data_IF_285402484583
#
_entry.id   IF_285402484583
#
_cell.length_a   1.000
_cell.length_b   1.000
_cell.length_c   1.000
_cell.angle_alpha   90.00
_cell.angle_beta   90.00
_cell.angle_gamma   90.00
#
_symmetry.space_group_name_H-M   'P 1'
#
loop_
_entity.id
_entity.type
_entity.pdbx_description
1 polymer ?
#
# COMPACT_ATOMS: atom_id res chain seq x y z
N UNK A 1 11.28 -49.75 -6.90
CA UNK A 1 10.12 -48.54 -6.70
C UNK A 1 10.91 -47.10 -5.38
N UNK A 2 11.39 -45.81 -6.89
CA UNK A 2 11.66 -44.88 -5.79
C UNK A 2 10.10 -44.35 -5.24
N UNK A 3 10.42 -44.39 -4.28
CA UNK A 3 9.62 -43.58 -3.00
C UNK A 3 9.68 -42.02 -3.71
N UNK A 4 8.99 -41.56 -4.35
CA UNK A 4 8.44 -40.26 -4.77
C UNK A 4 7.86 -39.58 -3.04
N UNK A 5 8.96 -38.96 -2.44
CA UNK A 5 8.99 -38.27 -1.02
C UNK A 5 7.71 -37.33 -1.42
N UNK A 6 6.83 -36.56 -1.30
CA UNK A 6 5.76 -36.00 -1.64
C UNK A 6 6.29 -34.66 -0.77
N UNK A 7 6.34 -33.22 -1.97
CA UNK A 7 6.67 -31.80 -0.65
C UNK A 7 5.41 -32.11 0.22
N UNK A 8 6.28 -31.66 1.50
CA UNK A 8 5.17 -30.81 2.34
C UNK A 8 4.89 -29.53 2.65
N UNK A 9 4.78 -28.69 1.88
CA UNK A 9 4.91 -27.14 1.30
C UNK A 9 3.89 -27.50 0.18
N UNK A 10 2.46 -26.51 0.55
CA UNK A 10 2.17 -26.81 -0.62
C UNK A 10 2.60 -26.02 -1.92
N UNK A 11 2.11 -26.18 -3.43
CA UNK A 11 2.49 -25.40 -4.20
C UNK A 11 2.30 -24.11 -4.36
N UNK A 12 1.32 -23.06 -3.59
CA UNK A 12 1.11 -22.04 -3.45
C UNK A 12 2.11 -21.51 -2.93
N UNK A 13 2.64 -21.86 -1.14
CA UNK A 13 3.27 -21.06 -0.60
C UNK A 13 4.57 -21.42 -0.77
N UNK A 14 5.00 -21.99 -1.67
CA UNK A 14 6.44 -21.71 -2.74
C UNK A 14 6.65 -21.08 -3.58
N UNK A 15 5.51 -20.34 -4.02
CA UNK A 15 5.62 -19.49 -5.42
C UNK A 15 6.14 -18.16 -4.59
N UNK A 16 6.48 -17.76 -3.51
CA UNK A 16 6.52 -16.12 -3.01
C UNK A 16 7.34 -16.90 -1.66
N UNK A 17 8.19 -15.57 -1.85
CA UNK A 17 9.41 -15.45 -0.55
C UNK A 17 8.99 -15.18 0.75
N UNK A 18 9.64 -15.02 1.50
CA UNK A 18 9.22 -14.16 2.90
C UNK A 18 9.58 -12.60 2.27
N UNK A 19 8.64 -11.43 3.24
CA UNK A 19 8.49 -9.76 2.99
C UNK A 19 9.91 -9.76 3.22
N UNK A 20 10.42 -9.03 2.31
CA UNK A 20 11.64 -8.16 1.72
C UNK A 20 11.56 -7.33 2.90
N UNK A 21 10.69 -6.06 2.66
CA UNK A 21 10.26 -5.25 3.88
C UNK A 21 10.83 -5.44 5.05
N UNK A 22 10.26 -6.97 5.88
CA UNK A 22 10.86 -7.34 7.08
C UNK A 22 12.37 -8.03 6.87
N UNK A 23 12.74 -8.22 6.38
CA UNK A 23 14.05 -8.75 6.20
C UNK A 23 14.87 -7.52 6.30
N UNK A 24 14.52 -6.49 5.47
CA UNK A 24 15.47 -4.77 5.95
C UNK A 24 14.69 -4.44 7.37
N UNK A 25 14.17 -4.39 7.86
CA UNK A 25 13.91 -4.28 9.06
C UNK A 25 14.76 -5.24 10.22
N UNK A 26 14.81 -6.23 9.81
CA UNK A 26 15.74 -7.27 10.43
C UNK A 26 17.23 -6.94 10.62
N UNK A 27 17.50 -6.79 9.57
CA UNK A 27 18.81 -6.54 8.97
C UNK A 27 18.94 -4.52 10.11
N UNK A 28 18.44 -3.86 10.04
CA UNK A 28 18.59 -2.52 10.25
C UNK A 28 18.88 -2.65 11.98
N UNK A 29 17.56 -3.63 12.54
CA UNK A 29 18.47 -3.92 13.88
C UNK A 29 19.45 -4.21 14.11
N UNK A 30 19.91 -5.30 13.14
CA UNK A 30 21.66 -5.99 13.42
C UNK A 30 22.59 -5.11 13.62
N UNK A 31 22.19 -3.91 12.49
CA UNK A 31 23.61 -3.22 12.18
C UNK A 31 23.33 -1.45 13.61
N UNK A 32 22.15 -1.49 14.26
CA UNK A 32 21.71 -0.26 14.79
C UNK A 32 21.71 0.94 13.71
N UNK A 33 20.92 0.63 12.50
CA UNK A 33 20.05 1.22 11.07
C UNK A 33 19.24 2.21 11.58
N UNK A 34 18.84 3.06 11.47
CA UNK A 34 17.88 3.95 11.39
C UNK A 34 16.96 3.93 10.37
N UNK A 35 15.54 2.79 10.68
CA UNK A 35 14.93 2.13 9.94
C UNK A 35 13.92 2.95 8.91
N UNK A 36 14.22 3.62 7.92
CA UNK A 36 13.75 4.20 6.37
C UNK A 36 13.20 2.86 5.98
N UNK A 37 13.27 1.46 5.94
CA UNK A 37 12.22 0.49 5.08
C UNK A 37 11.55 0.63 5.32
N UNK A 38 10.78 0.35 6.68
CA UNK A 38 9.01 -0.08 7.10
C UNK A 38 8.42 1.22 7.02
N UNK A 39 7.07 1.40 6.31
CA UNK A 39 6.22 1.99 6.63
C UNK A 39 5.24 1.92 7.41
N UNK A 40 5.31 2.05 9.40
CA UNK A 40 4.73 2.49 9.66
C UNK A 40 5.42 4.12 10.81
N UNK A 41 4.52 4.74 11.12
CA UNK A 41 5.10 6.28 11.69
C UNK A 41 5.71 5.72 13.62
N UNK A 42 6.95 6.47 13.33
CA UNK A 42 7.52 6.66 15.17
C UNK A 42 7.26 7.11 16.09
N UNK A 43 6.08 7.78 15.44
CA UNK A 43 5.61 8.97 16.61
C UNK A 43 3.74 8.72 17.25
N UNK A 44 3.57 9.36 17.95
CA UNK A 44 2.37 8.74 18.88
C UNK A 44 0.98 8.78 17.80
N UNK A 45 -0.09 8.03 17.73
CA UNK A 45 -1.16 7.77 17.49
C UNK A 45 -2.12 9.17 17.70
N UNK A 46 -3.68 9.99 17.60
CA UNK A 46 -3.98 10.75 18.35
C UNK A 46 -4.42 10.34 19.78
N UNK A 47 -4.57 11.38 20.70
CA UNK A 47 -4.68 10.36 21.38
C UNK A 47 -6.16 10.03 22.10
N UNK A 48 -7.07 11.14 21.39
CA UNK A 48 -8.35 11.19 21.36
C UNK A 48 -8.74 9.25 21.06
N UNK A 49 -8.16 8.87 19.98
CA UNK A 49 -8.04 7.10 19.87
C UNK A 49 -7.57 6.13 20.73
N UNK A 50 -7.05 6.44 21.19
CA UNK A 50 -5.87 6.17 22.45
C UNK A 50 -7.14 5.79 24.03
N UNK A 51 -7.89 7.12 24.17
CA UNK A 51 -8.72 7.21 25.08
C UNK A 51 -9.94 6.29 24.76
N UNK A 52 -10.43 6.51 23.76
CA UNK A 52 -11.41 5.21 23.41
C UNK A 52 -11.27 4.44 23.26
N UNK A 53 -10.15 3.53 23.17
CA UNK A 53 -10.19 1.98 22.77
C UNK A 53 -9.83 1.88 24.66
N UNK A 54 -8.99 2.52 25.50
CA UNK A 54 -8.85 2.13 26.64
C UNK A 54 -10.44 2.08 27.25
N UNK A 55 -10.69 3.58 27.06
CA UNK A 55 -12.49 3.10 27.42
C UNK A 55 -13.51 1.98 26.98
N UNK A 56 -13.55 1.88 25.79
CA UNK A 56 -13.71 0.62 25.35
C UNK A 56 -13.83 -0.98 26.28
N UNK A 57 -12.56 -1.17 26.15
CA UNK A 57 -11.93 -1.96 27.16
C UNK A 57 -12.46 -2.04 28.77
N UNK A 58 -12.47 -1.21 29.27
CA UNK A 58 -12.65 -0.78 30.51
C UNK A 58 -14.46 -1.07 30.57
N UNK A 59 -15.25 -0.57 29.59
CA UNK A 59 -16.23 -1.11 29.53
C UNK A 59 -16.69 -2.33 29.00
N UNK A 60 -15.66 -3.16 29.09
CA UNK A 60 -16.02 -4.75 28.69
C UNK A 60 -17.15 -4.70 27.38
N UNK A 61 -16.49 -3.82 26.19
CA UNK A 61 -16.55 -4.07 24.85
C UNK A 61 -15.46 -5.23 24.65
N UNK A 62 -15.42 -6.35 25.13
CA UNK A 62 -14.44 -7.07 24.39
C UNK A 62 -15.01 -8.37 23.77
N UNK A 63 -15.99 -8.57 23.82
CA UNK A 63 -16.62 -9.94 23.30
C UNK A 63 -16.90 -9.40 21.19
N UNK A 64 -17.17 -10.51 21.12
CA UNK A 64 -17.47 -10.55 19.47
C UNK A 64 -18.31 -9.34 18.77
N UNK A 65 -17.94 -8.52 18.21
CA UNK A 65 -18.87 -7.67 17.45
C UNK A 65 -19.69 -8.50 16.06
N UNK A 66 -20.46 -7.93 15.63
CA UNK A 66 -20.88 -8.48 14.49
C UNK A 66 -19.72 -8.80 13.65
N UNK A 67 -19.69 -9.75 12.62
CA UNK A 67 -18.67 -10.57 12.06
C UNK A 67 -18.22 -9.42 11.15
N UNK A 68 -18.98 -8.86 10.24
CA UNK A 68 -18.64 -7.69 9.36
C UNK A 68 -18.60 -6.24 10.08
N UNK A 69 -18.56 -6.51 11.34
CA UNK A 69 -18.21 -4.72 12.05
C UNK A 69 -19.11 -4.23 13.01
N UNK A 70 -18.59 -3.42 13.90
CA UNK A 70 -19.54 -2.83 14.99
C UNK A 70 -20.38 -1.76 13.89
N UNK A 71 -21.87 -1.38 14.50
CA UNK A 71 -22.46 -1.04 13.67
C UNK A 71 -22.43 0.59 13.62
N UNK A 72 -21.53 1.55 15.04
CA UNK A 72 -21.04 2.49 14.81
C UNK A 72 -19.60 2.47 14.20
N UNK A 73 -19.30 1.93 13.91
CA UNK A 73 -17.84 2.19 12.95
C UNK A 73 -18.61 1.79 11.74
N UNK A 74 -19.16 0.91 10.88
CA UNK A 74 -19.94 1.17 9.91
C UNK A 74 -20.49 2.00 9.50
N UNK A 75 -21.67 2.60 10.25
CA UNK A 75 -21.95 4.44 10.52
C UNK A 75 -21.23 5.46 9.84
N UNK A 76 -19.77 5.68 10.65
CA UNK A 76 -18.91 6.55 10.25
C UNK A 76 -18.21 6.43 9.44
N UNK A 77 -18.06 4.94 8.68
CA UNK A 77 -17.47 4.49 7.65
C UNK A 77 -18.56 5.19 6.11
N UNK A 78 -19.52 4.75 6.49
CA UNK A 78 -20.71 5.71 5.58
C UNK A 78 -21.00 6.83 5.16
N UNK A 79 -20.78 7.25 6.52
CA UNK A 79 -20.74 9.17 6.63
C UNK A 79 -19.17 9.77 6.39
N UNK A 80 -17.74 8.91 6.14
CA UNK A 80 -17.12 9.57 5.58
C UNK A 80 -16.93 9.94 4.04
N UNK A 81 -17.57 8.29 3.49
CA UNK A 81 -17.56 8.26 2.46
C UNK A 81 -18.57 9.32 1.67
N UNK A 82 -19.58 9.50 2.17
CA UNK A 82 -20.45 11.00 1.63
C UNK A 82 -20.13 11.83 1.82
N UNK A 83 -19.30 12.53 3.17
CA UNK A 83 -18.36 13.77 3.07
C UNK A 83 -17.17 14.27 2.04
N UNK A 84 -16.60 13.09 1.99
CA UNK A 84 -15.00 12.67 1.73
C UNK A 84 -15.11 12.23 -0.14
N UNK A 85 -16.20 12.03 -0.54
CA UNK A 85 -16.35 11.36 -1.70
C UNK A 85 -17.90 11.74 -2.61
N UNK A 86 -18.64 12.24 -1.87
CA UNK A 86 -20.13 12.32 -2.45
C UNK A 86 -20.64 10.66 -2.76
N UNK A 87 -20.26 9.78 -1.98
CA UNK A 87 -20.95 8.69 -1.79
C UNK A 87 -21.54 7.79 -1.40
N UNK A 88 -23.10 8.34 -0.89
CA UNK A 88 -24.22 7.47 -0.37
C UNK A 88 -23.64 5.68 0.21
N UNK A 89 -23.59 4.73 0.77
CA UNK A 89 -23.42 3.87 0.67
C UNK A 89 -24.01 3.32 2.04
N UNK A 90 -24.27 2.00 1.79
CA UNK A 90 -25.87 1.81 2.96
C UNK A 90 -24.74 0.94 3.92
N UNK A 91 -24.84 0.86 5.26
CA UNK A 91 -23.61 0.64 6.41
C UNK A 91 -24.04 -1.06 6.52
N UNK A 92 -25.35 -1.26 6.18
CA UNK A 92 -25.71 -2.39 6.87
C UNK A 92 -25.57 -3.74 5.19
N UNK A 93 -25.68 -3.11 4.39
CA UNK A 93 -25.00 -4.10 2.75
C UNK A 93 -24.11 -3.78 2.31
N UNK A 94 -23.30 -3.17 1.97
CA UNK A 94 -22.06 -2.52 1.44
C UNK A 94 -20.80 -2.26 1.98
N UNK A 95 -20.89 -2.39 3.49
CA UNK A 95 -19.65 -2.38 4.29
C UNK A 95 -19.14 -3.47 4.95
N UNK A 96 -18.22 -4.44 5.18
CA UNK A 96 -17.10 -5.28 5.73
C UNK A 96 -15.87 -4.76 6.30
N UNK A 97 -15.70 -5.01 7.81
CA UNK A 97 -14.93 -4.19 8.79
C UNK A 97 -14.17 -5.38 8.33
N UNK A 98 -12.59 -5.66 8.43
CA UNK A 98 -11.83 -6.55 8.30
C UNK A 98 -10.74 -6.43 9.33
N UNK A 99 -9.78 -7.47 9.31
CA UNK A 99 -8.51 -7.21 10.39
C UNK A 99 -7.25 -6.43 9.60
N UNK A 100 -7.68 -5.68 9.22
CA UNK A 100 -6.96 -4.16 8.27
C UNK A 100 -6.88 -4.54 7.05
N UNK A 101 -6.83 -3.70 6.10
CA UNK A 101 -6.80 -3.73 4.72
C UNK A 101 -6.20 -4.79 3.99
N UNK A 102 -5.47 -5.35 4.81
CA UNK A 102 -4.41 -6.65 4.36
C UNK A 102 -5.51 -7.72 4.10
N UNK A 103 -6.30 -7.82 5.01
CA UNK A 103 -7.50 -8.67 4.96
C UNK A 103 -8.30 -8.55 4.21
N UNK A 104 -8.82 -7.48 4.25
CA UNK A 104 -9.77 -6.53 3.06
C UNK A 104 -9.37 -6.99 1.97
N UNK A 105 -8.25 -7.23 1.29
CA UNK A 105 -7.89 -7.68 0.23
C UNK A 105 -7.58 -9.21 -0.29
N UNK A 106 -7.36 -10.09 0.56
CA UNK A 106 -7.06 -11.41 0.39
C UNK A 106 -8.84 -11.67 0.40
N UNK A 107 -9.48 -11.31 1.17
CA UNK A 107 -10.98 -11.41 1.42
C UNK A 107 -11.61 -11.22 -0.02
N UNK A 108 -11.79 -10.06 -0.42
CA UNK A 108 -11.99 -9.55 -1.45
C UNK A 108 -11.50 -10.44 -2.92
N UNK A 109 -10.68 -10.63 -3.24
CA UNK A 109 -9.95 -11.97 -4.10
C UNK A 109 -10.14 -12.87 -4.01
N UNK A 110 -10.37 -13.70 -3.10
CA UNK A 110 -11.16 -15.57 -2.83
C UNK A 110 -12.29 -15.02 -2.79
N UNK A 111 -13.62 -13.96 -2.39
CA UNK A 111 -14.60 -13.86 -3.01
C UNK A 111 -15.05 -13.58 -4.14
N UNK A 112 -14.01 -13.43 -5.33
CA UNK A 112 -14.36 -12.80 -6.31
C UNK A 112 -13.64 -13.38 -7.56
N UNK A 113 -12.39 -14.22 -7.74
CA UNK A 113 -11.79 -14.96 -8.16
C UNK A 113 -11.56 -16.38 -8.26
N UNK A 114 -11.50 -17.07 -9.14
CA UNK A 114 -11.69 -18.67 -9.26
C UNK A 114 -10.14 -19.14 -9.69
N UNK A 115 -9.75 -20.34 -8.98
CA UNK A 115 -8.55 -20.62 -9.82
C UNK A 115 -8.75 -20.58 -11.34
N UNK A 116 -7.62 -20.31 -11.71
CA UNK A 116 -7.28 -19.67 -13.08
C UNK A 116 -8.08 -18.63 -13.92
N UNK A 117 -8.17 -17.91 -13.31
CA UNK A 117 -8.28 -16.11 -13.57
C UNK A 117 -7.49 -15.36 -13.23
N UNK A 118 -7.16 -14.30 -14.20
CA UNK A 118 -6.21 -13.60 -14.22
C UNK A 118 -6.26 -12.25 -13.24
N UNK A 119 -5.44 -11.83 -12.74
CA UNK A 119 -5.66 -10.65 -11.86
C UNK A 119 -4.35 -9.36 -12.46
N UNK A 120 -5.18 -8.25 -12.71
CA UNK A 120 -4.07 -7.47 -13.36
C UNK A 120 -3.36 -6.59 -12.04
N UNK A 121 -2.26 -6.12 -11.94
CA UNK A 121 -1.61 -5.60 -11.13
C UNK A 121 -0.46 -4.49 -11.72
N UNK A 122 -0.83 -3.35 -11.51
CA UNK A 122 0.42 -1.99 -11.60
C UNK A 122 1.76 -2.39 -10.48
N UNK A 123 2.88 -2.44 -11.21
CA UNK A 123 3.90 -2.56 -10.68
C UNK A 123 4.74 -1.30 -11.22
N UNK A 124 5.51 -0.66 -9.94
CA UNK A 124 5.63 -1.28 -8.87
C UNK A 124 4.81 -1.36 -7.54
N UNK A 125 4.71 -2.38 -7.18
CA UNK A 125 3.51 -2.96 -6.08
C UNK A 125 4.03 -3.23 -4.43
N UNK A 126 2.75 -3.05 -3.71
CA UNK A 126 2.88 -3.58 -2.36
C UNK A 126 2.94 -5.17 -2.76
N UNK A 127 4.06 -5.71 -1.83
CA UNK A 127 4.00 -6.63 -1.61
C UNK A 127 3.25 -7.67 -1.42
N UNK A 128 2.23 -7.61 -1.34
CA UNK A 128 0.77 -8.14 -0.61
C UNK A 128 0.05 -8.78 -1.65
N UNK A 129 -0.34 -7.77 -3.04
CA UNK A 129 -0.85 -7.98 -4.21
C UNK A 129 -0.38 -9.25 -4.66
N UNK A 130 0.37 -9.58 -5.55
CA UNK A 130 1.15 -10.54 -6.14
C UNK A 130 0.76 -11.83 -4.96
N UNK A 131 0.89 -11.60 -4.24
CA UNK A 131 0.95 -12.82 -3.02
C UNK A 131 -0.47 -13.18 -2.85
N UNK A 132 -1.48 -12.24 -2.78
CA UNK A 132 -3.02 -12.20 -2.24
C UNK A 132 -3.29 -12.97 -4.04
N UNK A 133 -3.14 -12.70 -4.54
CA UNK A 133 -3.37 -13.04 -6.32
C UNK A 133 -3.12 -14.89 -6.41
N UNK A 134 -1.73 -15.16 -5.90
CA UNK A 134 -1.61 -16.60 -5.98
C UNK A 134 -2.24 -16.85 -5.13
N UNK A 135 -2.66 -16.71 -3.90
CA UNK A 135 -3.55 -17.37 -2.57
C UNK A 135 -4.69 -17.80 -3.58
N UNK A 136 -5.26 -16.64 -3.86
CA UNK A 136 -6.68 -16.84 -4.52
C UNK A 136 -6.56 -17.92 -5.80
N UNK A 137 -5.50 -18.57 -5.92
CA UNK A 137 -5.30 -18.99 -7.14
C UNK A 137 -5.32 -18.37 -8.72
N UNK A 138 -5.64 -17.14 -8.89
CA UNK A 138 -5.51 -16.27 -9.66
C UNK A 138 -3.77 -16.80 -10.43
N UNK A 139 -3.63 -16.14 -11.75
CA UNK A 139 -2.13 -15.75 -12.43
C UNK A 139 -2.27 -14.22 -12.23
N UNK A 140 -1.15 -13.75 -11.54
CA UNK A 140 -0.81 -12.55 -11.70
C UNK A 140 -0.46 -11.46 -13.16
N UNK A 141 -0.89 -11.15 -13.79
CA UNK A 141 -0.36 -10.04 -14.38
C UNK A 141 0.10 -8.60 -14.29
N UNK A 142 1.68 -8.28 -14.32
CA UNK A 142 1.40 -6.85 -14.50
C UNK A 142 1.93 -5.66 -15.48
N UNK A 143 1.56 -4.45 -15.14
CA UNK A 143 1.42 -3.56 -15.96
C UNK A 143 2.67 -2.65 -15.40
N UNK A 144 3.40 -2.06 -15.96
CA UNK A 144 4.42 -1.30 -15.81
C UNK A 144 4.05 -0.03 -15.29
N UNK A 145 4.31 0.94 -14.11
CA UNK A 145 4.66 2.65 -13.94
C UNK A 145 5.70 2.77 -14.49
N UNK A 146 5.85 3.93 -15.10
CA UNK A 146 7.37 4.09 -15.62
C UNK A 146 7.69 5.43 -14.80
N UNK A 147 9.07 5.62 -14.24
CA UNK A 147 9.33 6.22 -13.50
C UNK A 147 9.62 7.66 -14.37
N UNK A 148 9.46 9.19 -13.86
CA UNK A 148 9.31 9.77 -14.70
C UNK A 148 11.00 10.56 -15.13
N UNK A 149 11.18 11.19 -16.60
CA UNK A 149 12.47 11.61 -16.63
C UNK A 149 12.80 12.34 -15.55
N UNK A 150 12.26 13.64 -15.50
CA UNK A 150 12.69 14.57 -14.06
C UNK A 150 11.99 14.14 -12.95
N UNK A 151 13.21 14.35 -11.70
CA UNK A 151 12.72 13.64 -10.62
C UNK A 151 11.46 14.12 -10.19
N UNK A 152 10.62 15.42 -10.53
CA UNK A 152 9.56 16.12 -10.15
C UNK A 152 8.63 16.03 -11.23
N UNK A 153 8.33 14.78 -12.12
CA UNK A 153 7.60 15.10 -12.65
C UNK A 153 6.97 13.70 -12.05
N UNK A 154 5.95 13.29 -13.10
CA UNK A 154 5.04 11.66 -12.69
C UNK A 154 4.80 10.57 -13.15
N UNK A 155 4.94 10.04 -12.54
CA UNK A 155 4.83 8.21 -12.85
C UNK A 155 3.52 7.94 -13.95
N UNK A 156 3.77 6.70 -14.86
CA UNK A 156 3.37 7.20 -16.30
C UNK A 156 2.74 5.30 -16.22
N UNK A 157 1.69 4.93 -16.97
CA UNK A 157 1.71 3.72 -17.83
C UNK A 157 1.16 3.87 -18.79
N UNK A 158 1.30 2.59 -19.83
CA UNK A 158 1.17 2.68 -21.65
C UNK A 158 0.06 2.35 -21.48
N UNK A 159 -0.93 2.74 -22.07
CA UNK A 159 -1.90 2.46 -22.20
C UNK A 159 -2.39 1.53 -23.00
N UNK A 160 -1.54 1.48 -23.67
CA UNK A 160 -1.44 0.15 -24.72
C UNK A 160 -1.27 -1.46 -24.56
N UNK A 161 0.26 -0.98 -23.80
CA UNK A 161 0.41 -2.15 -22.65
C UNK A 161 -0.63 -2.78 -21.63
N UNK A 162 -1.59 -1.63 -20.95
CA UNK A 162 -2.64 -1.83 -20.10
C UNK A 162 -3.61 -2.53 -20.75
N UNK A 163 -4.12 -2.08 -21.93
CA UNK A 163 -5.51 -2.76 -22.60
C UNK A 163 -5.02 -4.18 -23.10
N UNK A 164 -3.90 -4.73 -23.45
CA UNK A 164 -2.87 -5.99 -23.65
C UNK A 164 -3.35 -7.23 -22.86
N UNK A 165 -3.22 -6.67 -21.53
CA UNK A 165 -3.34 -7.34 -20.21
C UNK A 165 -4.73 -7.59 -19.99
N UNK A 166 -5.90 -7.21 -20.55
CA UNK A 166 -7.34 -7.80 -20.46
C UNK A 166 -7.61 -8.86 -21.36
N UNK A 167 -8.24 -9.44 -21.18
CA UNK A 167 -8.46 -10.47 -22.00
C UNK A 167 -9.66 -11.48 -20.93
N UNK A 168 -10.50 -12.59 -21.84
CA UNK A 168 -11.40 -13.38 -21.21
C UNK A 168 -11.04 -13.62 -19.81
N UNK A 169 -10.23 -13.93 -19.07
CA UNK A 169 -10.03 -14.79 -17.93
C UNK A 169 -9.60 -13.76 -16.96
N UNK A 170 -9.33 -12.07 -17.42
CA UNK A 170 -9.36 -11.45 -16.46
C UNK A 170 -10.67 -11.41 -15.22
N UNK A 171 -10.11 -11.26 -14.34
CA UNK A 171 -11.42 -11.09 -13.33
C UNK A 171 -11.21 -10.13 -12.53
N UNK A 172 -9.78 -9.62 -12.26
CA UNK A 172 -9.89 -8.02 -11.51
C UNK A 172 -8.53 -7.53 -11.88
N UNK A 173 -8.29 -6.10 -11.62
CA UNK A 173 -7.36 -5.50 -11.72
C UNK A 173 -7.57 -4.71 -10.20
N UNK A 174 -6.09 -4.74 -9.33
CA UNK A 174 -5.51 -4.15 -8.31
C UNK A 174 -5.05 -2.46 -8.59
N UNK A 175 -5.71 -1.41 -7.99
CA UNK A 175 -5.23 -0.28 -7.86
C UNK A 175 -5.01 0.09 -6.65
N UNK A 176 -3.79 0.82 -6.43
CA UNK A 176 -3.07 1.57 -5.37
C UNK A 176 -3.34 2.95 -5.35
N UNK A 177 -3.82 3.75 -4.76
CA UNK A 177 -3.75 5.27 -5.28
C UNK A 177 -4.56 5.82 -3.66
N UNK A 178 -3.54 6.64 -3.47
CA UNK A 178 -1.55 7.33 -3.51
C UNK A 178 -1.01 5.45 -3.45
N UNK A 179 -0.68 5.76 -4.23
CA UNK A 179 0.66 4.03 -4.94
C UNK A 179 1.62 3.95 -3.70
N UNK A 180 2.07 2.91 -3.48
CA UNK A 180 2.68 2.10 -2.32
C UNK A 180 3.67 1.39 -3.76
N UNK A 181 4.82 1.75 -4.00
CA UNK A 181 6.41 2.69 -3.26
C UNK A 181 6.30 4.03 -4.09
N UNK A 182 5.45 4.35 -5.04
CA UNK A 182 5.57 5.23 -5.57
C UNK A 182 5.28 6.67 -5.75
N UNK A 183 4.53 7.10 -4.74
CA UNK A 183 3.12 7.93 -4.48
C UNK A 183 2.70 8.24 -5.57
N UNK A 184 2.55 7.78 -6.62
CA UNK A 184 1.54 8.34 -7.69
C UNK A 184 0.22 8.68 -7.25
N UNK A 185 -0.44 9.61 -7.38
CA UNK A 185 -1.66 9.44 -7.35
C UNK A 185 -2.69 9.51 -8.98
N UNK A 186 -3.40 8.59 -9.18
CA UNK A 186 -4.01 8.58 -10.31
C UNK A 186 -4.93 9.29 -10.82
N UNK A 187 -4.53 10.19 -11.88
CA UNK A 187 -5.78 11.16 -12.36
C UNK A 187 -6.82 10.86 -12.62
N UNK A 188 -7.88 11.38 -13.10
CA UNK A 188 -9.26 10.92 -13.40
C UNK A 188 -9.06 10.71 -14.86
N UNK A 189 -8.22 11.48 -15.49
CA UNK A 189 -8.20 10.35 -17.16
C UNK A 189 -8.17 9.17 -17.19
N UNK A 190 -6.76 8.89 -16.01
CA UNK A 190 -6.18 7.71 -16.17
C UNK A 190 -7.41 6.59 -15.64
N UNK A 191 -8.09 6.85 -14.67
CA UNK A 191 -8.87 6.26 -14.06
C UNK A 191 -10.35 5.99 -14.88
N UNK A 192 -10.47 6.98 -15.74
CA UNK A 192 -11.50 6.74 -16.67
C UNK A 192 -11.06 5.92 -18.12
N UNK A 193 -9.76 5.66 -18.55
CA UNK A 193 -9.26 4.74 -19.41
C UNK A 193 -9.72 3.35 -18.86
N UNK A 194 -9.19 3.29 -17.47
CA UNK A 194 -9.38 1.99 -16.61
C UNK A 194 -10.77 1.43 -16.13
N UNK A 195 -11.64 2.41 -16.21
CA UNK A 195 -13.24 2.29 -15.86
C UNK A 195 -13.52 1.51 -17.38
N UNK A 196 -13.21 2.52 -18.63
CA UNK A 196 -13.70 1.79 -20.04
C UNK A 196 -13.23 0.21 -20.18
N UNK A 197 -12.24 0.03 -19.79
CA UNK A 197 -11.51 -1.79 -19.85
C UNK A 197 -12.38 -2.21 -18.90
N UNK A 198 -12.27 -2.29 -17.39
CA UNK A 198 -13.16 -2.93 -17.06
C UNK A 198 -14.93 -2.96 -17.52
N UNK A 199 -14.93 -1.89 -17.70
CA UNK A 199 -16.70 -2.09 -18.44
C UNK A 199 -16.68 -3.23 -19.51
N UNK A 200 -15.61 -2.66 -20.75
CA UNK A 200 -15.41 -3.57 -22.18
C UNK A 200 -15.60 -5.19 -21.54
N UNK A 201 -14.45 -5.92 -20.71
CA UNK A 201 -14.10 -6.36 -20.04
C UNK A 201 -14.85 -7.27 -18.82
N UNK A 202 -15.75 -6.83 -18.71
CA UNK A 202 -16.42 -7.02 -16.94
C UNK A 202 -15.64 -7.12 -16.07
N UNK A 203 -14.36 -6.33 -15.50
CA UNK A 203 -13.13 -6.89 -15.09
C UNK A 203 -13.93 -6.01 -13.68
N UNK A 204 -13.52 -6.71 -12.23
CA UNK A 204 -13.70 -5.87 -10.59
C UNK A 204 -12.62 -4.83 -10.50
N UNK A 205 -12.91 -3.75 -10.17
CA UNK A 205 -11.63 -3.05 -9.53
C UNK A 205 -11.69 -3.18 -8.04
N UNK A 206 -10.43 -3.54 -7.53
CA UNK A 206 -10.34 -3.84 -6.46
C UNK A 206 -9.09 -2.37 -6.24
N UNK A 207 -9.71 -1.31 -5.21
CA UNK A 207 -8.72 -0.14 -5.22
C UNK A 207 -8.48 -0.19 -3.58
N UNK A 208 -6.91 -0.32 -3.57
CA UNK A 208 -6.39 0.20 -2.25
C UNK A 208 -6.33 1.61 -1.81
N UNK A 209 -7.24 2.60 -1.43
CA UNK A 209 -6.81 3.64 -1.18
C UNK A 209 -6.62 4.39 0.31
N UNK A 210 -5.68 3.50 1.30
CA UNK A 210 -5.15 3.42 2.32
C UNK A 210 -4.62 4.78 2.45
N UNK A 211 -3.97 5.19 1.39
CA UNK A 211 -2.90 6.87 1.80
C UNK A 211 -4.22 7.81 1.25
N UNK A 212 -5.34 7.94 0.88
CA UNK A 212 -6.60 9.36 0.15
C UNK A 212 -6.39 10.03 1.31
N UNK A 213 -5.76 10.22 2.35
CA UNK A 213 -5.82 11.58 2.86
C UNK A 213 -4.51 12.03 3.21
N UNK A 214 -3.19 11.06 2.33
CA UNK A 214 -1.85 11.93 2.75
C UNK A 214 -1.29 12.31 0.87
N UNK A 215 -1.73 13.45 1.30
CA UNK A 215 -1.68 14.00 -0.39
C UNK A 215 -0.67 15.14 0.00
N UNK A 216 0.17 15.57 -1.86
CA UNK A 216 0.52 16.70 -1.74
C UNK A 216 0.76 17.58 -2.48
N UNK A 217 0.90 18.65 -2.62
CA UNK A 217 1.34 20.01 -3.31
C UNK A 217 -0.20 20.72 -4.32
N UNK A 218 -1.54 20.03 -3.75
CA UNK A 218 -2.79 20.13 -4.30
C UNK A 218 -3.47 19.10 -5.44
N UNK A 219 -2.34 17.59 -4.98
CA UNK A 219 -2.86 17.09 -5.90
C UNK A 219 -4.30 16.25 -4.75
N UNK A 220 -5.35 16.24 -5.97
CA UNK A 220 -6.59 15.34 -5.37
C UNK A 220 -6.52 14.06 -5.46
N UNK A 221 -7.38 12.84 -4.25
CA UNK A 221 -7.52 11.48 -4.42
C UNK A 221 -8.58 11.48 -5.39
N UNK A 222 -8.86 10.84 -6.30
CA UNK A 222 -10.24 10.08 -6.83
C UNK A 222 -10.82 8.87 -6.60
N UNK A 223 -11.53 8.55 -5.93
CA UNK A 223 -12.27 7.06 -5.16
C UNK A 223 -12.08 6.26 -6.45
N UNK A 224 -11.90 5.45 -7.09
CA UNK A 224 -12.40 4.87 -8.82
C UNK A 224 -13.60 4.45 -8.31
N UNK A 225 -14.60 4.23 -7.44
CA UNK A 225 -15.71 3.74 -7.39
C UNK A 225 -16.91 5.19 -7.64
N UNK A 226 -16.34 6.23 -7.58
CA UNK A 226 -17.42 7.50 -8.05
C UNK A 226 -16.79 7.98 -9.34
N UNK A 227 -16.08 7.21 -10.44
CA UNK A 227 -16.12 7.37 -11.67
C UNK A 227 -17.59 6.87 -12.27
N UNK A 228 -18.61 7.61 -13.35
CA UNK A 228 -19.29 6.80 -13.43
C UNK A 228 -19.16 5.51 -14.24
N UNK A 229 -20.20 3.97 -14.20
CA UNK A 229 -20.05 2.97 -14.20
C UNK A 229 -19.11 2.36 -13.56
N UNK A 230 -18.39 2.81 -12.65
CA UNK A 230 -17.28 2.09 -11.68
C UNK A 230 -18.12 1.30 -10.29
N UNK A 231 -19.36 1.82 -9.76
CA UNK A 231 -20.09 1.75 -8.79
C UNK A 231 -20.29 0.56 -8.27
N UNK A 232 -20.59 -0.45 -9.14
CA UNK A 232 -21.50 -2.01 -9.40
C UNK A 232 -19.83 -2.67 -9.46
N UNK A 233 -19.14 -2.25 -9.88
CA UNK A 233 -18.15 -2.97 -9.65
C UNK A 233 -16.56 -2.66 -9.48
N UNK A 234 -16.39 -1.82 -8.67
CA UNK A 234 -15.51 -1.78 -7.76
C UNK A 234 -15.89 -2.03 -5.93
N UNK A 235 -14.37 -2.66 -5.77
CA UNK A 235 -14.19 -3.00 -4.01
C UNK A 235 -13.15 -1.97 -3.57
N UNK A 236 -13.61 -0.96 -2.81
CA UNK A 236 -12.77 -0.13 -2.22
C UNK A 236 -12.66 -0.88 -0.84
N UNK A 237 -10.74 -0.72 -0.57
CA UNK A 237 -10.26 -1.25 0.36
C UNK A 237 -9.87 -0.39 1.15
N UNK A 238 -9.69 0.35 2.79
CA UNK A 238 -8.97 1.20 3.35
C UNK A 238 -9.29 1.46 4.92
N UNK A 239 -8.71 1.84 6.08
CA UNK A 239 -8.52 0.93 7.20
C UNK A 239 -7.66 2.23 7.50
N UNK A 240 -7.94 2.12 9.25
CA UNK A 240 -6.83 3.00 10.19
C UNK A 240 -5.59 3.43 10.66
N UNK A 241 -4.80 2.38 9.41
CA UNK A 241 -3.86 2.07 9.63
C UNK A 241 -2.71 3.31 9.61
N UNK A 242 -3.27 3.68 8.60
CA UNK A 242 -2.20 5.08 7.79
C UNK A 242 -2.50 6.14 8.45
N UNK A 243 -3.69 6.81 8.02
CA UNK A 243 -4.24 8.22 8.28
C UNK A 243 -4.20 8.31 10.21
N UNK A 244 -4.40 7.01 10.64
CA UNK A 244 -4.43 7.68 12.34
C UNK A 244 -3.02 7.14 13.16
N UNK A 245 -2.27 6.41 12.10
CA UNK A 245 -0.65 5.77 12.70
C UNK A 245 -0.88 4.53 13.89
N UNK A 246 -1.67 4.08 13.45
CA UNK A 246 -1.96 2.46 14.61
C UNK A 246 -2.44 1.40 13.38
N UNK A 247 -1.07 1.29 12.52
CA UNK A 247 -0.68 -0.17 11.86
C UNK A 247 -1.01 -1.54 12.45
N UNK A 248 -0.65 -1.16 13.93
CA UNK A 248 -0.63 -2.51 14.72
C UNK A 248 -2.30 -2.91 15.01
N UNK A 249 -3.17 -2.03 15.09
CA UNK A 249 -4.74 -2.53 15.44
C UNK A 249 -5.54 -2.54 14.91
N UNK A 250 -4.51 -3.17 13.39
CA UNK A 250 -5.58 -4.08 12.15
C UNK A 250 -6.97 -3.91 12.10
N UNK A 251 -7.14 -2.59 11.98
CA UNK A 251 -8.93 -2.11 11.68
C UNK A 251 -8.94 -1.56 10.11
N UNK A 252 -9.60 -2.22 9.34
CA UNK A 252 -9.60 -2.00 8.05
C UNK A 252 -11.11 -2.29 7.57
N UNK A 253 -11.33 -1.98 6.41
CA UNK A 253 -12.83 -2.41 5.63
C UNK A 253 -12.84 -2.39 4.25
N UNK A 254 -13.72 -3.20 3.23
CA UNK A 254 -14.27 -2.97 2.35
C UNK A 254 -15.56 -2.29 2.16
N UNK A 255 -15.60 -1.17 1.03
CA UNK A 255 -17.13 -0.48 0.59
C UNK A 255 -17.07 -1.57 -0.87
N UNK A 256 -18.40 -2.24 -1.31
CA UNK A 256 -18.57 -2.75 -2.22
C UNK A 256 -20.24 -2.76 -2.47
N UNK A 257 -20.53 -2.80 -3.73
CA UNK A 257 -22.02 -3.29 -4.09
C UNK A 257 -22.35 -4.46 -3.04
N UNK A 258 -23.89 -4.54 -2.51
CA UNK A 258 -24.00 -5.60 -1.49
C UNK A 258 -24.09 -6.86 -2.16
N UNK A 259 -23.85 -7.53 -3.49
CA UNK A 259 -23.47 -8.60 -3.52
C UNK A 259 -22.11 -9.21 -3.75
N UNK A 260 -21.35 -8.12 -3.71
CA UNK A 260 -19.81 -8.54 -3.60
C UNK A 260 -19.44 -8.22 -2.07
N UNK A 261 -20.24 -7.60 -1.47
CA UNK A 261 -20.21 -7.28 0.09
C UNK A 261 -20.88 -8.40 0.87
N UNK A 262 -21.85 -9.46 0.16
CA UNK A 262 -22.71 -10.64 0.66
C UNK A 262 -21.58 -11.83 0.61
N UNK A 263 -20.62 -11.97 -0.44
CA UNK A 263 -19.27 -12.64 -0.77
C UNK A 263 -18.15 -12.57 0.04
N UNK A 264 -17.95 -11.49 0.08
CA UNK A 264 -16.54 -11.05 1.29
C UNK A 264 -17.03 -11.27 2.45
N UNK A 265 -18.21 -10.92 2.85
CA UNK A 265 -18.16 -11.48 4.36
C UNK A 265 -18.48 -13.06 4.71
N UNK A 266 -19.19 -13.70 3.63
CA UNK A 266 -18.46 -15.23 3.46
C UNK A 266 -17.62 -15.85 4.27
N UNK A 267 -16.54 -15.05 3.40
CA UNK A 267 -14.77 -15.13 3.51
C UNK A 267 -14.43 -14.68 4.62
N UNK A 268 -14.52 -13.39 5.22
CA UNK A 268 -13.95 -12.96 6.15
C UNK A 268 -14.67 -13.74 7.17
N UNK A 269 -15.44 -13.92 7.37
CA UNK A 269 -16.50 -14.99 8.76
C UNK A 269 -15.60 -16.26 8.89
N UNK A 270 -14.91 -16.71 7.57
CA UNK A 270 -14.18 -18.19 7.91
C UNK A 270 -12.69 -17.42 7.98
N UNK A 271 -12.26 -16.03 7.62
CA UNK A 271 -10.51 -16.18 7.86
C UNK A 271 -10.81 -15.75 9.32
N UNK A 272 -10.78 -14.68 9.47
CA UNK A 272 -10.90 -13.85 11.05
C UNK A 272 -11.67 -13.82 11.92
N UNK A 273 -12.45 -14.35 11.44
CA UNK A 273 -14.26 -13.99 12.62
C UNK A 273 -15.07 -12.51 12.78
N UNK A 274 -13.83 -11.65 12.94
CA UNK A 274 -13.74 -10.00 13.18
C UNK A 274 -13.04 -9.82 13.52
N UNK A 275 -12.86 -8.40 13.31
CA UNK A 275 -11.84 -6.94 13.48
C UNK A 275 -12.02 -7.25 15.83
N UNK A 276 -10.99 -6.91 15.98
CA UNK A 276 -11.04 -6.38 17.89
C UNK A 276 -11.57 -5.59 17.59
N UNK A 277 -13.06 -5.94 18.74
CA UNK A 277 -14.67 -4.70 19.01
C UNK A 277 -13.72 -3.22 19.56
N UNK A 278 -13.05 -3.65 20.80
CA UNK A 278 -12.29 -1.89 21.45
C UNK A 278 -12.00 -1.30 20.33
N UNK A 279 -10.71 -1.82 19.57
CA UNK A 279 -10.68 -1.50 18.54
C UNK A 279 -11.73 -0.49 17.56
N UNK A 280 -12.44 -1.47 17.17
CA UNK A 280 -13.41 -0.94 16.54
C UNK A 280 -14.42 0.54 17.20
N UNK A 281 -15.06 0.31 18.36
CA UNK A 281 -15.14 1.69 18.76
C UNK A 281 -14.10 2.39 18.72
N UNK A 282 -12.97 2.64 19.14
CA UNK A 282 -11.91 3.46 18.84
C UNK A 282 -11.60 4.22 16.98
N UNK A 283 -12.22 3.12 16.38
CA UNK A 283 -12.32 2.93 15.24
C UNK A 283 -13.32 4.37 14.47
N UNK A 284 -14.56 4.10 15.09
CA UNK A 284 -15.84 5.18 15.11
C UNK A 284 -15.46 6.82 15.52
N UNK A 285 -14.65 6.99 16.54
CA UNK A 285 -14.09 7.75 17.06
C UNK A 285 -13.15 8.82 16.35
N UNK A 286 -12.42 7.56 15.50
CA UNK A 286 -11.58 8.22 14.34
C UNK A 286 -12.06 8.67 13.46
N UNK A 287 -12.77 8.16 12.62
CA UNK A 287 -13.64 8.74 11.78
C UNK A 287 -14.13 9.99 12.08
N UNK A 288 -14.78 10.14 13.20
CA UNK A 288 -15.56 11.17 13.62
C UNK A 288 -14.51 13.12 13.95
N UNK A 289 -13.37 12.80 13.79
CA UNK A 289 -12.07 13.91 13.96
C UNK A 289 -12.69 14.92 12.68
N UNK A 290 -12.28 16.04 13.08
CA UNK A 290 -12.41 17.10 11.91
C UNK A 290 -11.58 17.32 10.87
N UNK A 291 -12.07 18.18 9.92
CA UNK A 291 -11.24 18.05 8.66
C UNK A 291 -9.55 18.71 8.73
N UNK A 292 -9.77 19.32 9.94
CA UNK A 292 -8.48 19.98 10.28
C UNK A 292 -7.78 18.82 10.65
N UNK A 293 -7.72 17.77 10.90
CA UNK A 293 -7.02 16.77 11.54
C UNK A 293 -6.32 16.29 9.94
N UNK A 294 -7.29 15.78 8.95
CA UNK A 294 -7.05 15.42 7.99
C UNK A 294 -6.12 16.56 7.17
N UNK A 295 -5.85 17.81 7.16
CA UNK A 295 -5.62 18.85 6.63
C UNK A 295 -4.07 18.87 7.75
N UNK A 296 -3.85 18.80 8.86
CA UNK A 296 -2.63 18.70 9.52
C UNK A 296 -2.08 17.91 9.09
N UNK A 297 -2.55 16.11 9.24
CA UNK A 297 -2.10 15.01 8.57
C UNK A 297 -1.31 15.24 7.42
N UNK A 298 -1.80 15.86 6.57
CA UNK A 298 -1.48 16.26 5.08
C UNK A 298 0.37 17.12 5.15
N UNK A 299 -0.30 18.34 6.02
CA UNK A 299 0.73 19.21 6.02
C UNK A 299 2.04 18.31 6.80
N UNK A 300 1.89 18.39 7.47
CA UNK A 300 2.96 17.92 8.87
C UNK A 300 3.56 16.31 7.76
N UNK A 301 3.44 15.65 7.33
CA UNK A 301 3.97 14.58 6.03
C UNK A 301 4.67 15.36 4.76
N UNK A 302 4.03 16.25 4.61
CA UNK A 302 5.23 17.46 3.33
C UNK A 302 5.47 17.36 3.89
N UNK A 303 6.06 18.21 5.35
CA UNK A 303 7.06 18.53 5.87
C UNK A 303 8.39 17.47 5.96
N UNK A 304 7.69 16.36 6.43
CA UNK A 304 8.86 15.19 6.27
C UNK A 304 9.65 14.63 5.52
N UNK A 305 8.21 14.84 4.27
CA UNK A 305 8.42 13.93 3.06
C UNK A 305 9.67 15.45 1.94
N UNK A 306 9.94 16.64 2.21
CA UNK A 306 10.93 17.84 1.89
C UNK A 306 11.78 17.48 2.20
N UNK A 307 11.92 17.53 3.63
CA UNK A 307 13.03 17.05 4.45
C UNK A 307 13.78 16.01 3.90
N UNK A 308 13.44 14.64 3.79
CA UNK A 308 13.91 13.89 3.42
C UNK A 308 14.08 14.11 1.97
N UNK A 309 13.46 14.32 0.97
CA UNK A 309 13.50 14.34 -0.29
C UNK A 309 14.88 15.39 -0.37
N UNK A 310 15.21 16.63 -0.12
CA UNK A 310 15.93 17.40 0.35
C UNK A 310 17.50 16.40 0.33
N UNK A 311 17.06 15.57 1.44
CA UNK A 311 18.56 14.93 1.99
C UNK A 311 18.89 13.93 0.88
N UNK A 312 17.67 13.05 0.63
CA UNK A 312 18.44 12.35 -0.90
C UNK A 312 18.98 12.67 -1.86
N UNK A 313 18.45 13.80 -2.13
CA UNK A 313 18.88 14.65 -3.55
C UNK A 313 20.23 15.24 -3.23
N UNK A 314 20.32 16.29 -2.07
CA UNK A 314 21.64 16.61 -1.41
C UNK A 314 22.94 15.75 -1.63
N UNK A 315 22.90 13.98 -1.56
CA UNK A 315 23.85 13.19 -1.14
C UNK A 315 23.71 13.07 -2.74
N UNK A 316 22.99 13.08 -3.98
CA UNK A 316 23.38 12.88 -5.46
C UNK A 316 22.29 11.98 -5.76
N UNK A 317 21.14 11.16 -4.84
CA UNK A 317 20.28 10.24 -5.20
C UNK A 317 18.95 10.99 -6.40
N UNK A 318 19.01 10.36 -7.16
CA UNK A 318 17.57 10.81 -8.12
C UNK A 318 16.31 10.55 -7.63
N UNK A 319 16.05 11.40 -6.52
CA UNK A 319 14.40 11.12 -5.49
C UNK A 319 13.66 11.72 -6.38
N UNK A 320 11.95 11.01 -6.64
CA UNK A 320 11.31 10.95 -7.37
C UNK A 320 10.31 11.43 -6.46
N UNK A 321 10.14 12.71 -7.06
CA UNK A 321 8.94 13.71 -5.72
C UNK A 321 7.66 12.67 -5.72
N UNK A 322 6.59 12.51 -4.68
CA UNK A 322 5.84 11.76 -4.37
C UNK A 322 5.03 12.49 -4.67
N UNK A 323 3.11 11.98 -4.82
CA UNK A 323 2.01 12.90 -5.12
C UNK A 323 1.25 12.61 -3.77
N UNK A 324 1.65 11.35 -3.16
CA UNK A 324 0.62 11.02 -1.93
C UNK A 324 1.68 10.09 -1.38
N UNK A 325 0.79 9.18 -0.45
CA UNK A 325 1.43 8.37 0.37
C UNK A 325 2.49 8.68 1.02
N UNK A 326 3.61 8.03 1.71
CA UNK A 326 4.59 8.49 2.67
C UNK A 326 5.97 7.74 2.44
N UNK A 327 6.21 7.76 0.77
CA UNK A 327 7.74 7.04 0.26
C UNK A 327 8.17 8.03 -0.75
N UNK A 328 9.47 7.38 -0.82
CA UNK A 328 9.96 8.32 -1.79
C UNK A 328 10.93 7.20 -2.54
N UNK A 329 10.63 6.85 -4.05
CA UNK A 329 11.31 6.12 -4.86
C UNK A 329 12.59 6.94 -4.85
N UNK A 330 13.67 6.07 -5.58
CA UNK A 330 14.95 6.57 -5.78
C UNK A 330 15.76 6.21 -6.68
N UNK A 331 16.09 6.14 -7.89
CA UNK A 331 17.62 5.72 -8.68
C UNK A 331 18.67 5.72 -7.71
N UNK A 332 19.44 4.83 -8.05
CA UNK A 332 21.16 4.72 -7.71
C UNK A 332 21.83 4.13 -8.29
N UNK A 333 21.70 4.08 -9.76
CA UNK A 333 22.32 3.70 -10.56
C UNK A 333 23.52 4.56 -10.73
N UNK A 334 23.48 5.95 -10.37
CA UNK A 334 24.89 6.77 -10.07
C UNK A 334 25.96 6.57 -9.31
N UNK A 335 25.40 5.42 -8.38
CA UNK A 335 26.01 5.40 -7.19
C UNK A 335 27.38 4.11 -7.28
N UNK A 336 27.14 3.41 -8.74
CA UNK A 336 27.54 2.24 -9.37
C UNK A 336 28.11 1.08 -8.10
N UNK A 337 26.55 0.72 -7.72
CA UNK A 337 26.64 -0.74 -7.44
C UNK A 337 26.01 -1.64 -8.21
N UNK A 338 26.44 -3.01 -7.97
CA UNK A 338 25.71 -3.99 -9.25
C UNK A 338 24.11 -3.95 -9.45
N UNK A 339 23.13 -3.53 -8.52
CA UNK A 339 22.17 -3.75 -7.89
C UNK A 339 21.63 -2.90 -6.78
N UNK A 340 20.17 -3.12 -6.88
CA UNK A 340 19.60 -2.49 -5.54
C UNK A 340 20.02 -2.76 -3.79
N UNK A 341 20.28 -4.67 -4.44
CA UNK A 341 20.36 -5.48 -3.24
C UNK A 341 21.67 -4.59 -2.60
N UNK A 342 22.67 -5.32 -3.18
CA UNK A 342 24.25 -4.48 -2.83
C UNK A 342 24.02 -2.99 -2.24
N UNK A 343 23.67 -2.41 -3.24
CA UNK A 343 23.48 -0.49 -2.53
C UNK A 343 22.91 -0.42 -1.31
N UNK A 344 21.59 -1.43 -1.13
CA UNK A 344 20.32 -1.35 -0.07
C UNK A 344 21.21 -2.00 1.38
N UNK A 345 22.46 -3.21 0.81
CA UNK A 345 23.15 -3.88 2.43
C UNK A 345 24.40 -2.80 2.49
N UNK A 346 24.85 -1.99 1.79
CA UNK A 346 25.92 -0.95 1.76
C UNK A 346 25.32 -0.07 3.29
N UNK A 347 23.90 0.79 2.38
CA UNK A 347 23.35 1.48 2.93
C UNK A 347 23.09 0.84 4.45
N UNK A 348 22.82 -0.32 4.48
CA UNK A 348 22.16 -0.73 6.15
C UNK A 348 24.00 -1.17 7.06
N UNK A 349 24.97 -1.36 6.62
CA UNK A 349 25.89 -2.05 7.51
C UNK A 349 26.69 -0.72 7.41
N UNK A 350 27.13 -0.29 6.37
CA UNK A 350 28.16 0.93 6.38
C UNK A 350 27.54 2.16 6.99
N UNK A 351 26.10 3.01 5.77
CA UNK A 351 25.90 4.42 6.54
C UNK A 351 24.80 4.30 7.58
N UNK A 352 24.59 3.03 7.74
CA UNK A 352 23.55 3.21 8.88
C UNK A 352 21.89 3.52 9.09
N UNK A 353 21.66 3.33 7.68
CA UNK A 353 19.79 3.76 7.21
C UNK A 353 19.39 2.05 6.42
N UNK A 354 18.95 1.93 6.52
CA UNK A 354 17.81 0.93 5.95
C UNK A 354 17.13 1.66 5.18
N UNK A 355 16.45 0.81 3.97
CA UNK A 355 15.38 1.26 3.02
C UNK A 355 15.01 0.00 1.92
N UNK A 356 14.33 -0.12 1.40
CA UNK A 356 13.99 -1.24 1.06
C UNK A 356 14.46 -1.53 -0.80
N UNK A 357 15.19 -2.57 -1.11
CA UNK A 357 15.51 -2.49 -2.62
C UNK A 357 14.28 -2.53 -2.95
N UNK A 358 14.25 -1.98 -4.79
CA UNK A 358 13.48 -1.33 -5.79
C UNK A 358 12.86 -2.56 -6.53
N UNK A 359 14.00 -4.08 -6.43
CA UNK A 359 13.59 -5.03 -7.21
C UNK A 359 12.25 -6.16 -6.14
N UNK A 360 11.97 -5.44 -4.92
CA UNK A 360 11.27 -6.34 -4.58
C UNK A 360 9.54 -5.72 -4.78
N UNK A 361 9.47 -5.00 -5.04
CA UNK A 361 8.05 -4.37 -5.95
C UNK A 361 7.85 -4.40 -7.12
N UNK A 362 8.96 -5.16 -7.64
CA UNK A 362 8.04 -5.85 -9.20
C UNK A 362 8.50 -7.28 -9.55
N UNK A 363 7.60 -7.63 -10.58
CA UNK A 363 8.24 -8.83 -11.04
C UNK A 363 9.46 -8.59 -12.18
N UNK A 364 9.21 -7.61 -13.00
CA UNK A 364 10.31 -7.38 -13.97
C UNK A 364 11.77 -7.13 -13.00
N UNK A 365 12.72 -6.71 -13.97
CA UNK A 365 14.06 -6.11 -14.04
C UNK A 365 14.44 -4.84 -13.31
N UNK A 366 12.86 -3.97 -13.79
CA UNK A 366 13.33 -2.61 -14.41
C UNK A 366 13.49 -2.04 -12.56
N UNK A 367 13.16 -2.63 -11.40
CA UNK A 367 13.78 -2.30 -10.08
C UNK A 367 14.63 -2.62 -9.31
N UNK A 368 15.66 -2.73 -10.62
CA UNK A 368 17.36 -3.30 -9.97
C UNK A 368 18.17 -2.35 -9.49
N UNK A 369 17.59 -1.02 -9.83
CA UNK A 369 18.60 0.50 -9.71
C UNK A 369 17.28 1.08 -9.07
N UNK A 370 16.52 0.91 -8.34
CA UNK A 370 16.00 1.75 -7.60
C UNK A 370 15.85 1.06 -5.91
N UNK A 371 15.32 2.11 -5.14
CA UNK A 371 15.35 2.08 -3.81
C UNK A 371 13.85 2.94 -3.20
N UNK A 372 13.63 2.26 -2.34
CA UNK A 372 12.42 3.03 -2.02
C UNK A 372 12.61 3.37 -0.36
N UNK A 373 12.59 4.86 0.47
CA UNK A 373 12.90 5.08 1.54
C UNK A 373 11.28 5.75 2.18
N UNK A 374 11.15 5.16 3.12
CA UNK A 374 9.47 5.35 4.03
C UNK A 374 10.25 7.16 4.74
N UNK A 375 9.55 8.67 4.21
CA UNK A 375 9.30 9.33 5.63
C UNK A 375 8.45 9.89 6.44
N UNK A 376 7.47 8.58 7.07
CA UNK A 376 6.52 8.24 8.21
C UNK A 376 7.57 8.34 9.21
N UNK A 377 8.13 9.43 9.49
CA UNK A 377 9.31 9.48 10.67
C UNK A 377 9.47 10.95 11.55
N UNK A 378 9.60 10.39 12.53
CA UNK A 378 9.61 12.07 13.37
C UNK A 378 10.89 12.64 12.77
N UNK A 379 10.76 14.38 12.85
CA UNK A 379 11.68 15.13 12.25
C UNK A 379 13.10 14.83 12.66
N UNK A 380 13.11 14.51 13.94
CA UNK A 380 14.57 14.30 14.69
C UNK A 380 15.20 13.06 14.11
N UNK A 381 14.43 11.71 13.47
CA UNK A 381 15.00 10.79 13.26
C UNK A 381 15.04 10.79 11.98
N UNK A 382 14.73 11.52 10.64
CA UNK A 382 14.25 12.05 9.78
C UNK A 382 16.22 13.26 9.65
N UNK A 383 16.59 13.79 10.45
CA UNK A 383 17.85 14.20 10.71
C UNK A 383 18.47 13.89 10.92
N UNK A 384 18.52 12.45 11.77
CA UNK A 384 19.59 11.96 12.00
C UNK A 384 19.90 10.85 10.90
N UNK A 385 19.00 10.40 9.99
CA UNK A 385 19.31 10.00 8.75
C UNK A 385 19.97 10.37 7.82
N UNK A 386 19.70 11.76 7.51
CA UNK A 386 20.28 12.84 6.70
C UNK A 386 21.76 13.22 6.77
N UNK A 387 21.93 12.97 8.32
CA UNK A 387 23.14 13.11 8.53
C UNK A 387 24.38 11.90 8.41
N UNK A 388 23.45 10.44 8.51
CA UNK A 388 24.15 9.41 8.36
C UNK A 388 24.36 9.36 6.65
N UNK A 389 23.25 9.50 6.02
CA UNK A 389 23.20 9.69 4.69
C UNK A 389 24.10 10.79 3.92
N UNK A 390 24.70 11.27 4.76
CA UNK A 390 25.71 12.86 4.05
C UNK A 390 27.11 11.46 3.96
N UNK A 391 27.59 10.62 4.37
CA UNK A 391 28.56 9.75 4.43
C UNK A 391 28.24 9.26 3.06
N UNK A 392 26.93 9.04 2.39
CA UNK A 392 27.19 8.06 1.16
C UNK A 392 28.18 8.88 -0.41
N UNK A 393 28.65 7.76 -0.79
CA UNK A 393 29.33 8.14 -1.77
C UNK A 393 29.30 7.16 -3.04
N UNK A 394 29.30 7.82 -4.28
CA UNK A 394 29.55 6.95 -5.73
C UNK A 394 30.78 6.13 -5.31
N UNK A 395 30.27 4.68 -6.31
CA UNK A 395 31.74 3.97 -6.42
C UNK A 395 32.36 4.71 -7.24
N UNK A 396 33.57 4.43 -8.28
CA UNK A 396 34.22 4.42 -9.11
C UNK A 396 33.45 3.55 -10.03
N UNK A 397 33.16 3.93 -11.34
CA UNK A 397 32.73 2.98 -12.21
C UNK A 397 33.23 1.47 -12.64
N UNK A 398 32.39 0.31 -12.43
CA UNK A 398 33.52 -0.56 -12.52
C UNK A 398 33.68 -0.88 -13.88
N UNK A 399 35.03 -1.89 -14.12
CA UNK A 399 34.87 -1.86 -15.82
C UNK A 399 34.06 -2.17 -16.78
N UNK A 400 33.44 -2.78 -16.80
CA UNK A 400 32.22 -3.27 -17.34
C UNK A 400 31.16 -2.47 -17.82
N UNK A 401 31.19 -1.29 -16.96
CA UNK A 401 30.35 0.15 -17.31
C UNK A 401 30.56 1.50 -17.81
N UNK A 402 31.85 1.06 -18.13
CA UNK A 402 33.03 1.88 -19.23
C UNK A 402 32.90 1.63 -20.76
N UNK A 403 32.17 0.86 -21.13
CA UNK A 403 32.22 0.50 -22.74
C UNK A 403 30.51 0.86 -23.22
N UNK A 404 29.85 1.44 -22.38
CA UNK A 404 28.25 1.18 -22.67
C UNK A 404 28.08 3.27 -23.23
#
# INVERSE_FOLDING_TARGET
MSSRTRSRISAKAARFTESVIREMTREALRHNAINLAQGFPDFPAPEELKRAAQEAIAADINQYAITWGSRELRAGIAAKSAEWHGRTVDPETEITVCCGATEAMIASLLATVNPGDEVIIFEPFYENYGADAILSGATPHYVSLHPPEAPDGEWTFDAAELRKSFNERTRAIILNTPNNPTGKVFSRGELELIRDLCVEFDVIAITDEIYEHILYDGARHVSPATIEGMADRTITINGMSKTYSVTGWRVGWTIAPSGLTSAIRKVHDFLTVGAAAPLQAAGAVALALPRSYYQHLSDDYRVRRDQLLAALRGVGLTAYRPQGAYYIMTNVSGFHFRDDIEFTRHLIADIGVAAVPGSSFYNSKLGSQQVRFAFCKRAETLAAAAERLSKLKARAPHPSQRQA
#
